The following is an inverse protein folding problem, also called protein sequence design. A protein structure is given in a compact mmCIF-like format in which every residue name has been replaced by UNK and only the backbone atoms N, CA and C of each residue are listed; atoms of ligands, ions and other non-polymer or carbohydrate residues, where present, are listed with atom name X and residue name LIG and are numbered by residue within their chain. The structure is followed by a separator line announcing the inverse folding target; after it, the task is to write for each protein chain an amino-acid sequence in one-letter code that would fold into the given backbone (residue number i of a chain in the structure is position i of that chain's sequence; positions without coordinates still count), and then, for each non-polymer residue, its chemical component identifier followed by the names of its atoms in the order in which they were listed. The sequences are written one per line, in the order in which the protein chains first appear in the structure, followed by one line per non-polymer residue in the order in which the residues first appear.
data_IF_898617846508
#
_entry.id   IF_898617846508
#
_cell.length_a   1.000
_cell.length_b   1.000
_cell.length_c   1.000
_cell.angle_alpha   90.00
_cell.angle_beta   90.00
_cell.angle_gamma   90.00
#
_symmetry.space_group_name_H-M   'P 1'
#
loop_
_entity.id
_entity.type
_entity.pdbx_description
1 polymer ?
#
# COMPACT_ATOMS: atom_id res chain seq x y z
N UNK A 1 15.43 12.92 -1.57
CA UNK A 1 15.36 12.79 -3.06
C UNK A 1 14.16 13.46 -3.74
N UNK A 2 14.26 14.33 -4.53
CA UNK A 2 13.03 15.13 -5.36
C UNK A 2 12.33 13.71 -6.02
N UNK A 3 11.12 14.11 -6.58
CA UNK A 3 10.31 12.91 -7.02
C UNK A 3 11.27 12.51 -8.26
N UNK A 4 11.04 11.57 -8.83
CA UNK A 4 11.17 11.56 -10.23
C UNK A 4 10.13 10.42 -10.39
N UNK A 5 9.46 10.21 -11.73
CA UNK A 5 7.80 10.00 -12.08
C UNK A 5 8.80 8.52 -12.89
N UNK A 6 9.63 8.61 -13.05
CA UNK A 6 10.17 6.93 -14.25
C UNK A 6 10.47 6.42 -12.97
N UNK A 7 11.69 6.65 -12.23
CA UNK A 7 11.83 6.02 -10.83
C UNK A 7 10.60 5.62 -9.99
N UNK A 8 9.54 6.59 -9.49
CA UNK A 8 8.82 6.09 -8.74
C UNK A 8 7.83 5.22 -9.46
N UNK A 9 7.51 5.25 -10.89
CA UNK A 9 6.74 3.70 -12.02
C UNK A 9 7.66 2.58 -11.65
N UNK A 10 8.81 2.27 -11.64
CA UNK A 10 9.72 1.59 -11.72
C UNK A 10 9.94 0.98 -10.50
N UNK A 11 9.72 1.49 -9.33
CA UNK A 11 9.52 0.90 -8.10
C UNK A 11 8.36 0.12 -7.92
N UNK A 12 6.82 1.15 -8.56
CA UNK A 12 5.46 0.61 -8.23
C UNK A 12 5.70 -0.84 -9.00
N UNK A 13 5.90 -1.17 -10.51
CA UNK A 13 5.78 -1.69 -11.51
C UNK A 13 6.23 -3.24 -10.62
N UNK A 14 7.50 -3.23 -9.81
CA UNK A 14 7.82 -4.34 -9.30
C UNK A 14 7.36 -5.05 -7.79
N UNK A 15 6.12 -4.55 -6.94
CA UNK A 15 5.59 -4.73 -6.50
C UNK A 15 4.60 -6.05 -6.43
N UNK A 16 4.24 -6.07 -8.01
CA UNK A 16 2.97 -7.16 -8.22
C UNK A 16 4.33 -8.28 -8.05
N UNK A 17 5.02 -8.42 -8.46
CA UNK A 17 5.70 -9.28 -9.12
C UNK A 17 6.63 -10.04 -7.17
N UNK A 18 6.73 -8.80 -6.34
CA UNK A 18 7.46 -9.38 -5.16
C UNK A 18 6.22 -9.84 -4.61
N UNK A 19 5.25 -9.58 -4.50
CA UNK A 19 4.31 -10.58 -3.62
C UNK A 19 3.77 -11.35 -4.08
N UNK A 20 3.82 -11.79 -5.57
CA UNK A 20 3.66 -12.73 -6.15
C UNK A 20 4.93 -14.07 -6.00
N UNK A 21 6.19 -13.47 -5.80
CA UNK A 21 7.22 -14.70 -5.86
C UNK A 21 7.36 -15.04 -4.11
N UNK A 22 6.60 -13.54 -3.42
CA UNK A 22 6.28 -14.50 -1.76
C UNK A 22 5.58 -14.89 -1.10
N UNK A 23 4.46 -14.69 -1.81
CA UNK A 23 3.23 -15.23 -1.36
C UNK A 23 2.28 -16.23 -1.73
N UNK A 24 2.65 -16.47 -3.38
CA UNK A 24 2.14 -17.63 -4.42
C UNK A 24 2.15 -18.97 -3.59
N UNK A 25 1.63 -19.97 -3.96
CA UNK A 25 1.73 -21.15 -3.32
C UNK A 25 2.29 -21.80 -2.15
N UNK A 26 2.37 -20.91 -1.46
CA UNK A 26 2.50 -20.61 0.28
C UNK A 26 1.37 -21.42 0.76
N UNK A 27 1.86 -22.25 2.02
CA UNK A 27 0.72 -23.02 3.04
C UNK A 27 -0.22 -21.98 3.33
N UNK A 28 -1.46 -21.77 3.49
CA UNK A 28 -2.59 -21.02 4.59
C UNK A 28 -1.95 -20.48 5.50
N UNK A 29 -1.36 -21.06 6.50
CA UNK A 29 -0.45 -20.96 7.40
C UNK A 29 -0.03 -19.95 7.57
N UNK A 30 0.72 -19.04 6.48
CA UNK A 30 1.90 -18.15 6.17
C UNK A 30 0.92 -17.23 5.54
N UNK A 31 0.18 -17.61 5.02
CA UNK A 31 -0.83 -16.18 4.21
C UNK A 31 -1.81 -15.38 4.92
N UNK A 32 -2.22 -16.74 6.03
CA UNK A 32 -3.84 -16.09 6.82
C UNK A 32 -3.24 -16.27 8.38
N UNK A 33 -1.79 -16.27 8.74
CA UNK A 33 -2.00 -15.65 9.81
C UNK A 33 -1.27 -14.72 10.40
N UNK A 34 -1.82 -13.62 11.72
CA UNK A 34 -1.87 -12.67 12.16
C UNK A 34 -0.96 -12.19 13.32
N UNK A 35 -0.88 -11.13 13.78
CA UNK A 35 -0.26 -11.08 14.66
C UNK A 35 -1.29 -10.87 16.45
N UNK A 36 -2.46 -11.01 15.72
CA UNK A 36 -3.14 -11.07 17.22
C UNK A 36 -4.73 -10.20 16.85
N UNK A 37 -5.23 -10.14 17.71
CA UNK A 37 -6.62 -9.34 17.47
C UNK A 37 -6.22 -8.29 16.12
N UNK A 38 -7.57 -7.85 15.33
CA UNK A 38 -7.28 -7.00 14.67
C UNK A 38 -6.24 -6.05 14.36
N UNK A 39 -5.60 -7.09 13.99
CA UNK A 39 -4.05 -7.19 12.78
C UNK A 39 -4.48 -7.73 11.46
N UNK A 40 -4.27 -7.32 10.75
CA UNK A 40 -4.28 -7.98 9.48
C UNK A 40 -3.13 -8.77 8.70
N UNK A 41 -3.60 -10.22 8.33
CA UNK A 41 -2.58 -11.23 7.33
C UNK A 41 -1.89 -10.48 6.42
N UNK A 42 -1.00 -11.31 5.60
CA UNK A 42 -0.73 -11.11 4.19
C UNK A 42 -1.62 -11.15 3.70
N UNK A 43 -2.48 -11.92 3.58
CA UNK A 43 -3.98 -12.01 2.62
C UNK A 43 -4.83 -10.77 2.69
N UNK A 44 -4.95 -10.41 3.94
CA UNK A 44 -5.38 -8.94 4.05
C UNK A 44 -4.56 -7.49 3.94
N UNK A 45 -3.45 -7.51 3.88
CA UNK A 45 -2.56 -6.30 3.26
C UNK A 45 -2.73 -6.56 1.96
N UNK A 46 -3.07 -7.84 1.03
CA UNK A 46 -2.84 -7.67 -0.55
C UNK A 46 -4.24 -7.21 -0.90
N UNK A 47 -5.44 -7.88 -0.21
CA UNK A 47 -6.75 -7.17 -0.07
C UNK A 47 -6.88 -5.67 0.01
N UNK A 48 -6.14 -5.03 0.95
CA UNK A 48 -6.27 -3.38 1.31
C UNK A 48 -5.55 -2.70 0.13
N UNK A 49 -4.25 -3.39 -0.44
CA UNK A 49 -3.49 -2.96 -1.71
C UNK A 49 -4.45 -2.54 -2.96
N UNK A 50 -5.12 -3.35 -3.29
CA UNK A 50 -6.13 -3.53 -4.50
C UNK A 50 -7.20 -2.80 -3.88
N UNK A 51 -7.97 -2.82 -2.73
CA UNK A 51 -8.92 -1.66 -2.45
C UNK A 51 -7.82 -0.09 -2.60
N UNK A 52 -6.63 0.04 -2.72
CA UNK A 52 -5.88 1.28 -2.83
C UNK A 52 -5.69 1.34 -4.35
N UNK A 53 -5.57 0.80 -5.03
CA UNK A 53 -5.65 0.53 -6.57
C UNK A 53 -6.78 1.30 -7.18
N UNK A 54 -8.02 0.81 -6.61
CA UNK A 54 -9.21 0.85 -7.02
C UNK A 54 -9.94 2.19 -7.08
N UNK A 55 -9.55 2.82 -5.70
CA UNK A 55 -10.30 3.68 -4.91
C UNK A 55 -9.36 5.23 -4.16
N UNK A 56 -8.06 4.90 -4.49
CA UNK A 56 -7.31 6.20 -3.72
C UNK A 56 -6.80 6.68 -4.90
N UNK A 57 -5.52 5.76 -5.51
CA UNK A 57 -4.28 6.44 -6.41
C UNK A 57 -4.51 7.30 -7.41
N UNK A 58 -5.32 6.62 -8.39
CA UNK A 58 -5.43 7.23 -9.60
C UNK A 58 -7.14 8.05 -9.48
N UNK A 59 -7.67 7.89 -8.78
CA UNK A 59 -9.23 9.01 -8.31
C UNK A 59 -8.04 9.78 -7.66
N UNK A 60 -7.38 9.96 -6.64
CA UNK A 60 -6.98 11.50 -6.34
C UNK A 60 -6.21 11.87 -7.40
N UNK A 61 -4.88 11.73 -8.27
CA UNK A 61 -4.21 11.94 -9.36
C UNK A 61 -5.86 13.10 -10.04
N UNK A 62 -6.16 12.00 -10.57
CA UNK A 62 -7.37 13.59 -11.37
C UNK A 62 -7.98 14.13 -10.71
N UNK A 63 -8.69 13.97 -9.53
CA UNK A 63 -9.06 15.36 -8.76
C UNK A 63 -8.41 16.08 -8.55
N UNK A 64 -6.70 16.41 -8.18
CA UNK A 64 -5.56 16.94 -8.09
C UNK A 64 -5.99 17.81 -9.60
N UNK A 65 -5.69 17.01 -10.39
CA UNK A 65 -5.71 17.54 -11.60
C UNK A 65 -7.07 18.43 -12.39
N UNK A 66 -7.93 18.00 -12.06
CA UNK A 66 -9.24 18.42 -12.59
C UNK A 66 -9.95 19.67 -11.61
N UNK A 67 -9.47 19.52 -10.16
CA UNK A 67 -10.15 20.28 -8.90
C UNK A 67 -9.65 20.84 -8.21
N UNK A 68 -8.02 20.73 -8.31
CA UNK A 68 -7.20 20.92 -7.34
C UNK A 68 -7.64 20.85 -5.84
N UNK A 69 -7.32 21.81 -4.89
CA UNK A 69 -7.78 21.68 -3.49
C UNK A 69 -9.30 22.06 -3.22
N UNK A 70 -9.61 22.42 -4.16
CA UNK A 70 -11.31 23.15 -4.54
C UNK A 70 -12.19 21.96 -3.81
N UNK A 71 -12.27 20.58 -3.95
CA UNK A 71 -12.95 19.53 -3.45
C UNK A 71 -11.43 18.60 -2.43
N UNK A 72 -12.02 17.92 -1.42
CA UNK A 72 -11.74 17.23 -0.77
C UNK A 72 -11.19 15.76 -1.24
N UNK A 73 -10.53 14.97 -1.34
CA UNK A 73 -10.45 13.26 -1.44
C UNK A 73 -11.65 12.96 -1.01
N UNK A 74 -11.91 11.97 -1.38
CA UNK A 74 -13.07 11.20 -0.86
C UNK A 74 -12.43 10.30 0.38
N UNK A 75 -12.81 10.12 1.65
CA UNK A 75 -12.45 9.06 2.66
C UNK A 75 -12.06 7.94 2.16
N UNK A 76 -11.32 6.93 3.08
CA UNK A 76 -10.45 5.82 2.33
C UNK A 76 -11.15 4.78 3.50
N UNK A 77 -12.11 3.87 2.87
CA UNK A 77 -12.56 3.08 4.12
C UNK A 77 -11.08 1.81 3.82
N UNK A 78 -10.64 2.03 5.40
CA UNK A 78 -9.15 0.88 5.72
C UNK A 78 -9.81 -0.40 5.91
N UNK A 79 -11.30 -0.65 5.69
CA UNK A 79 -11.56 -2.44 6.35
C UNK A 79 -12.76 -2.64 4.79
N UNK A 80 -12.85 -2.01 4.04
CA UNK A 80 -12.68 -2.61 2.70
C UNK A 80 -12.63 -3.86 2.15
N UNK A 81 -11.38 -4.12 1.96
CA UNK A 81 -10.89 -5.57 1.88
C UNK A 81 -11.19 -6.65 2.57
N UNK A 82 -12.07 -6.56 3.72
CA UNK A 82 -12.75 -7.86 4.40
C UNK A 82 -14.26 -8.14 3.76
N UNK A 83 -14.53 -6.85 3.14
CA UNK A 83 -15.85 -7.50 2.37
C UNK A 83 -15.69 -7.77 0.35
N UNK A 84 -14.53 -7.09 0.38
CA UNK A 84 -14.15 -7.19 -1.53
C UNK A 84 -13.17 -8.36 -1.47
N UNK A 85 -12.64 -8.89 -0.40
CA UNK A 85 -12.07 -10.15 -0.83
C UNK A 85 -12.47 -11.26 -0.48
N UNK A 86 -13.75 -11.06 0.10
CA UNK A 86 -14.88 -12.68 0.77
C UNK A 86 -14.48 -13.47 -0.47
N UNK A 87 -14.52 -15.07 -0.41
CA UNK A 87 -14.62 -15.94 -0.73
C UNK A 87 -13.72 -16.34 -2.11
N UNK A 88 -12.28 -15.18 -2.12
CA UNK A 88 -11.57 -14.83 -2.76
C UNK A 88 -10.46 -15.87 -2.35
N UNK A 89 -9.60 -16.25 -2.79
CA UNK A 89 -8.20 -17.09 -2.50
C UNK A 89 -7.00 -16.08 -2.96
N UNK A 90 -5.79 -16.64 -2.59
CA UNK A 90 -4.71 -15.85 -2.77
C UNK A 90 -4.36 -14.97 -3.83
N UNK A 91 -3.89 -16.54 -4.80
CA UNK A 91 -3.42 -16.11 -6.10
C UNK A 91 -4.45 -15.62 -6.90
N UNK A 92 -6.21 -15.67 -6.80
CA UNK A 92 -7.26 -14.39 -7.16
C UNK A 92 -6.40 -13.14 -6.89
N UNK A 93 -6.23 -12.78 -5.66
CA UNK A 93 -6.19 -11.23 -5.16
C UNK A 93 -4.92 -10.77 -5.84
N UNK A 94 -3.51 -11.41 -5.76
CA UNK A 94 -2.56 -11.44 -6.67
C UNK A 94 -2.92 -11.16 -7.63
N UNK A 95 -3.10 -11.87 -8.82
CA UNK A 95 -3.68 -11.88 -9.97
C UNK A 95 -4.57 -10.23 -10.19
N UNK A 96 -5.14 -10.22 -9.50
CA UNK A 96 -6.06 -9.00 -9.65
C UNK A 96 -5.55 -7.71 -8.84
N UNK A 97 -4.46 -7.81 -8.37
CA UNK A 97 -3.57 -6.32 -8.01
C UNK A 97 -2.94 -6.23 -8.86
N UNK A 98 -1.88 -7.43 -9.70
CA UNK A 98 -1.13 -7.30 -10.87
C UNK A 98 -2.09 -6.57 -11.80
N UNK A 99 -3.62 -7.07 -12.14
CA UNK A 99 -4.08 -6.28 -13.27
C UNK A 99 -3.97 -5.07 -12.90
N UNK A 100 -4.63 -4.65 -11.69
CA UNK A 100 -5.20 -3.10 -11.28
C UNK A 100 -3.89 -2.62 -11.37
N UNK A 101 -2.69 -2.75 -10.82
CA UNK A 101 -1.78 -1.51 -10.95
C UNK A 101 -1.00 -1.86 -12.57
N UNK A 102 -0.81 -2.71 -13.33
CA UNK A 102 -0.94 -2.25 -14.46
C UNK A 102 -1.54 -1.43 -15.33
N UNK A 103 -2.93 -1.68 -15.49
CA UNK A 103 -4.50 -0.31 -15.50
C UNK A 103 -3.68 0.45 -14.98
N UNK A 104 -3.53 1.15 -13.97
CA UNK A 104 -3.01 2.50 -13.27
C UNK A 104 -1.73 3.08 -13.65
N UNK A 105 -0.26 2.15 -13.61
CA UNK A 105 0.83 2.96 -14.23
C UNK A 105 0.19 2.91 -16.21
N UNK A 106 -0.46 2.62 -16.50
CA UNK A 106 -0.63 2.58 -18.05
C UNK A 106 -1.54 4.05 -17.80
N UNK A 107 -2.28 4.50 -17.16
CA UNK A 107 -2.95 5.30 -16.75
C UNK A 107 -2.22 7.03 -16.73
N UNK A 108 -1.84 6.17 -15.79
CA UNK A 108 -0.46 7.43 -15.40
C UNK A 108 0.20 8.17 -16.39
N UNK A 109 1.02 6.95 -17.30
CA UNK A 109 1.78 7.15 -18.08
C UNK A 109 0.97 8.51 -19.31
N UNK A 110 -0.33 7.56 -19.73
CA UNK A 110 -1.24 8.51 -20.71
C UNK A 110 -1.70 10.21 -20.25
N UNK A 111 -1.44 10.04 -18.71
CA UNK A 111 -1.43 11.78 -18.78
C UNK A 111 -0.73 12.97 -19.04
N UNK A 112 0.80 12.22 -19.35
CA UNK A 112 1.66 12.81 -19.92
C UNK A 112 2.02 14.63 -18.86
N UNK A 113 1.99 14.09 -17.77
CA UNK A 113 2.34 14.82 -16.48
C UNK A 113 3.80 15.84 -17.27
N UNK A 114 3.37 16.86 -16.63
CA UNK A 114 4.88 18.33 -16.96
C UNK A 114 5.34 18.24 -15.74
N UNK A 115 6.54 19.17 -15.57
CA UNK A 115 7.00 19.60 -14.15
C UNK A 115 6.10 20.41 -13.35
N UNK A 116 5.59 21.02 -13.86
CA UNK A 116 4.43 21.68 -13.15
C UNK A 116 3.32 21.55 -13.05
N UNK A 117 2.88 20.31 -12.95
CA UNK A 117 1.83 19.26 -12.94
C UNK A 117 2.17 18.73 -11.20
N UNK A 118 3.41 18.59 -11.04
CA UNK A 118 3.90 17.88 -9.85
C UNK A 118 3.70 19.01 -8.40
N UNK A 119 3.52 20.07 -8.88
CA UNK A 119 2.85 21.19 -7.54
C UNK A 119 1.69 21.57 -7.66
N UNK A 120 1.09 20.99 -8.67
CA UNK A 120 -0.75 21.24 -7.95
C UNK A 120 -0.74 20.36 -7.15
N UNK A 121 -2.14 21.26 -6.27
CA UNK A 121 -2.20 20.46 -4.94
C UNK A 121 -4.00 20.05 -5.10
N UNK A 122 -3.94 19.24 -3.97
CA UNK A 122 -5.09 18.31 -3.20
C UNK A 122 -5.61 18.64 -1.90
N UNK A 123 -6.96 18.60 -1.51
CA UNK A 123 -7.09 18.87 -0.21
C UNK A 123 -7.26 16.71 0.25
N UNK A 124 -6.77 16.72 0.90
CA UNK A 124 -6.53 15.46 2.06
C UNK A 124 -7.43 15.70 3.45
N UNK A 125 -8.41 14.49 3.10
CA UNK A 125 -9.41 15.16 4.45
C UNK A 125 -8.78 14.96 5.99
N UNK A 126 -7.79 14.54 5.98
CA UNK A 126 -7.36 13.91 7.27
C UNK A 126 -5.85 15.05 7.30
N UNK A 127 -5.04 15.18 6.37
CA UNK A 127 -3.63 15.86 6.39
C UNK A 127 -4.03 17.20 5.49
N UNK A 128 -5.00 17.75 5.67
CA UNK A 128 -5.43 19.16 4.51
C UNK A 128 -4.09 19.30 3.26
N UNK A 129 -3.76 20.31 2.61
CA UNK A 129 -3.05 20.47 1.38
C UNK A 129 -2.19 19.63 1.06
N UNK A 130 -2.23 18.77 0.30
CA UNK A 130 -1.09 18.23 -0.44
C UNK A 130 -0.64 18.28 -1.97
N UNK A 131 0.13 17.80 -2.41
CA UNK A 131 0.53 18.07 -3.58
C UNK A 131 0.52 16.53 -4.63
N UNK A 132 0.52 16.87 -5.61
CA UNK A 132 0.93 15.57 -6.36
C UNK A 132 1.73 15.10 -6.41
N UNK A 133 2.92 15.52 -6.22
CA UNK A 133 4.56 15.10 -6.24
C UNK A 133 4.37 14.57 -4.86
N UNK A 134 3.78 14.68 -3.81
CA UNK A 134 3.66 14.09 -2.28
C UNK A 134 2.84 12.79 -2.36
N UNK A 135 1.72 12.61 -3.08
CA UNK A 135 0.96 11.47 -3.99
C UNK A 135 1.28 10.71 -4.16
N UNK A 136 2.17 10.69 -5.20
CA UNK A 136 3.19 9.58 -5.92
C UNK A 136 4.35 9.49 -5.32
N UNK A 137 4.90 10.06 -4.45
CA UNK A 137 5.98 9.39 -3.46
C UNK A 137 5.65 8.67 -2.71
N UNK A 138 4.42 9.30 -2.05
CA UNK A 138 3.31 8.37 -1.09
C UNK A 138 3.24 6.75 -1.75
N UNK A 139 2.64 6.61 -2.82
CA UNK A 139 1.97 5.24 -3.42
C UNK A 139 3.19 4.23 -3.16
N UNK A 140 4.41 4.97 -3.73
CA UNK A 140 5.41 3.73 -3.70
C UNK A 140 6.18 3.42 -2.01
N UNK A 141 6.04 4.78 -1.36
CA UNK A 141 6.12 4.83 -0.19
C UNK A 141 5.27 3.55 0.38
N UNK A 142 4.14 3.71 0.52
CA UNK A 142 2.71 2.80 0.86
C UNK A 142 2.85 1.64 0.34
N UNK A 143 3.73 1.24 -0.80
CA UNK A 143 3.86 -0.01 -1.53
C UNK A 143 5.05 -0.66 -0.20
N UNK A 144 5.91 -0.27 -0.04
CA UNK A 144 6.88 -0.97 0.52
C UNK A 144 7.03 -1.20 1.97
N UNK A 145 5.47 -0.01 2.80
CA UNK A 145 5.16 -0.29 3.70
C UNK A 145 4.48 -1.43 3.95
N UNK A 146 3.47 -1.64 3.19
CA UNK A 146 3.25 -2.91 3.04
C UNK A 146 4.00 -4.41 2.89
N UNK A 147 4.80 -4.22 2.36
CA UNK A 147 5.67 -5.04 2.01
C UNK A 147 6.85 -5.49 3.03
N UNK A 148 6.64 -4.54 3.96
CA UNK A 148 7.32 -4.79 5.26
C UNK A 148 6.54 -5.20 6.42
N UNK A 149 4.83 -4.97 5.85
CA UNK A 149 4.19 -5.44 7.02
C UNK A 149 3.91 -6.95 6.90
N UNK A 150 3.43 -7.16 5.37
CA UNK A 150 3.88 -9.02 4.96
C UNK A 150 5.14 -9.54 5.24
N UNK A 151 6.20 -9.23 5.41
CA UNK A 151 7.56 -9.60 6.14
C UNK A 151 7.61 -9.37 7.60
N UNK A 152 7.05 -8.75 8.44
CA UNK A 152 7.27 -8.95 9.42
C UNK A 152 6.02 -9.99 10.09
N UNK A 153 4.38 -9.86 9.68
CA UNK A 153 3.62 -10.94 9.77
C UNK A 153 3.73 -12.08 9.87
N UNK A 154 4.56 -12.28 9.06
CA UNK A 154 5.18 -13.95 8.14
C UNK A 154 6.38 -14.49 8.91
N UNK A 155 6.99 -13.19 9.58
CA UNK A 155 8.42 -13.54 10.57
C UNK A 155 7.81 -13.68 11.90
N UNK A 156 6.22 -13.25 12.18
CA UNK A 156 5.78 -13.47 13.77
C UNK A 156 5.11 -14.64 13.61
N UNK A 157 4.93 -15.46 12.46
CA UNK A 157 4.88 -16.93 12.77
C UNK A 157 5.77 -17.71 13.83
N UNK A 158 6.71 -17.84 13.23
CA UNK A 158 8.15 -18.30 13.99
C UNK A 158 9.01 -17.40 15.30
N UNK A 159 7.57 -16.71 15.66
CA UNK A 159 8.03 -15.58 17.07
C UNK A 159 9.04 -16.79 18.35
N UNK A 160 8.05 -18.34 18.36
CA UNK A 160 8.71 -18.36 19.22
C UNK A 160 10.17 -19.78 18.90
N UNK A 161 9.41 -20.47 17.89
CA UNK A 161 10.47 -21.25 17.06
C UNK A 161 11.70 -20.91 17.08
N UNK A 162 11.80 -19.18 16.98
CA UNK A 162 13.51 -18.55 16.62
C UNK A 162 14.26 -18.87 18.50
N UNK A 163 13.90 -18.76 18.87
CA UNK A 163 14.66 -18.72 20.20
C UNK A 163 15.29 -17.28 20.35
N UNK A 164 16.11 -17.44 20.75
CA UNK A 164 17.21 -16.44 21.64
C UNK A 164 17.75 -15.55 20.28
N UNK A 165 17.13 -16.34 19.23
CA UNK A 165 17.95 -15.49 17.67
C UNK A 165 16.55 -14.56 17.42
N UNK A 166 16.11 -14.15 18.05
CA UNK A 166 15.10 -13.40 18.29
C UNK A 166 15.52 -11.57 18.60
N UNK A 167 16.63 -11.64 18.94
CA UNK A 167 17.55 -10.55 19.25
C UNK A 167 18.31 -9.88 18.40
N UNK A 168 18.70 -11.22 17.06
CA UNK A 168 19.31 -10.14 15.92
C UNK A 168 18.12 -10.21 14.90
N UNK A 169 16.51 -10.15 15.15
CA UNK A 169 16.17 -10.49 13.98
C UNK A 169 15.07 -9.04 13.62
N UNK A 170 15.31 -8.07 13.12
CA UNK A 170 14.61 -6.42 13.07
C UNK A 170 13.36 -6.86 13.22
N UNK A 171 12.85 -7.23 12.31
CA UNK A 171 11.64 -7.55 11.59
C UNK A 171 10.82 -7.80 12.41
N UNK A 172 11.35 -8.42 13.65
CA UNK A 172 10.61 -9.38 14.84
C UNK A 172 10.21 -7.64 16.15
N UNK A 173 11.16 -6.77 15.71
CA UNK A 173 11.14 -5.27 16.59
C UNK A 173 10.99 -4.55 16.21
N UNK A 174 10.42 -4.17 14.78
CA UNK A 174 9.35 -3.24 14.28
C UNK A 174 8.06 -3.50 14.48
N UNK A 175 7.23 -2.21 14.68
CA UNK A 175 6.04 -1.78 14.88
C UNK A 175 5.94 -1.00 13.75
N UNK A 176 5.42 -0.97 12.86
CA UNK A 176 4.88 -0.27 11.59
C UNK A 176 3.37 -0.66 10.56
N UNK A 177 2.81 -0.17 10.26
CA UNK A 177 1.98 0.17 9.65
C UNK A 177 1.23 1.09 9.24
N UNK A 178 -0.01 1.45 8.05
CA UNK A 178 -0.05 2.87 7.44
C UNK A 178 -1.06 3.68 8.47
N UNK A 179 -0.81 3.12 10.05
CA UNK A 179 -1.35 3.98 10.93
C UNK A 179 -0.83 5.23 10.99
N UNK A 180 -1.43 6.59 11.16
CA UNK A 180 -1.13 7.46 11.27
C UNK A 180 -0.01 7.40 12.72
N UNK A 181 1.03 7.95 13.41
CA UNK A 181 1.18 8.04 14.62
C UNK A 181 0.04 8.74 15.56
N UNK A 182 -0.01 8.03 17.11
CA UNK A 182 -0.79 8.57 17.65
C UNK A 182 -0.05 10.30 18.20
N UNK A 183 -0.44 11.18 17.61
CA UNK A 183 -0.18 12.43 17.99
C UNK A 183 -0.66 12.62 19.96
N UNK A 184 0.36 12.38 20.76
CA UNK A 184 -0.07 12.62 22.43
C UNK A 184 0.16 14.24 22.13
N UNK A 185 -1.41 14.95 21.99
CA UNK A 185 -1.28 16.42 22.84
C UNK A 185 -0.82 16.32 23.76
N UNK A 186 0.37 16.73 24.08
CA UNK A 186 0.67 17.77 25.40
C UNK A 186 0.28 18.64 25.48
#
# INVERSE_FOLDING_TARGET
MELNLEHTIAVLARTPAALNALLRDLPEEWTLGNEGDKTWSAFDVVGHLIHGERTDWMPRVRRILESGDSRAFDPFDRWAQERESQGKRLPQLLDEFAHLRSGNLNALRSLNLRPEDFSKRGLHPALGVVTLSELLATWAAHDLTHLHQISRVMAHQYREAVGPWRAFLGVMHCAGHSAPPVTTRS
#
